data_IF_765640644754
#
_entry.id   IF_765640644754
#
_cell.length_a   1.000
_cell.length_b   1.000
_cell.length_c   1.000
_cell.angle_alpha   90.00
_cell.angle_beta   90.00
_cell.angle_gamma   90.00
#
_symmetry.space_group_name_H-M   'P 1'
#
loop_
_entity.id
_entity.type
_entity.pdbx_description
1 polymer ?
#
# COMPACT_ATOMS: atom_id res chain seq x y z
N UNK A 1 -35.65 8.46 -34.41
CA UNK A 1 -35.20 9.11 -33.52
C UNK A 1 -35.02 8.71 -32.34
N UNK A 2 -33.99 8.04 -31.80
CA UNK A 2 -33.64 7.21 -30.79
C UNK A 2 -33.11 8.07 -29.54
N UNK A 3 -33.05 8.23 -28.53
CA UNK A 3 -32.37 9.44 -27.81
C UNK A 3 -31.02 8.11 -27.32
N UNK A 4 -29.77 9.20 -27.32
CA UNK A 4 -28.92 8.16 -26.89
C UNK A 4 -28.91 8.06 -25.13
N UNK A 5 -28.85 7.09 -24.63
CA UNK A 5 -28.46 6.27 -23.30
C UNK A 5 -27.14 6.72 -23.01
N UNK A 6 -26.92 7.87 -22.71
CA UNK A 6 -25.81 8.20 -21.59
C UNK A 6 -25.75 8.92 -20.62
N UNK A 7 -26.93 9.16 -19.75
CA UNK A 7 -26.87 9.51 -18.64
C UNK A 7 -27.74 8.65 -17.16
N UNK A 8 -26.92 7.67 -16.97
CA UNK A 8 -27.12 6.53 -15.60
C UNK A 8 -26.40 6.17 -14.77
N UNK A 9 -25.28 7.02 -14.69
CA UNK A 9 -24.25 6.16 -13.78
C UNK A 9 -23.88 7.04 -12.42
N UNK A 10 -24.46 8.28 -12.49
CA UNK A 10 -24.41 9.35 -11.14
C UNK A 10 -25.38 9.56 -10.33
N UNK A 11 -25.45 8.92 -9.41
CA UNK A 11 -26.38 8.78 -8.66
C UNK A 11 -26.46 7.51 -7.69
N UNK A 12 -25.74 7.22 -6.91
CA UNK A 12 -25.76 6.85 -5.39
C UNK A 12 -24.94 6.68 -4.22
N UNK A 13 -24.17 7.88 -4.34
CA UNK A 13 -23.94 8.50 -2.83
C UNK A 13 -24.48 9.44 -2.17
N UNK A 14 -25.79 9.94 -1.74
CA UNK A 14 -26.46 10.55 -0.85
C UNK A 14 -25.80 10.11 0.66
N UNK A 15 -24.73 10.74 1.00
CA UNK A 15 -24.62 10.82 2.27
C UNK A 15 -25.23 11.87 3.18
N UNK A 16 -26.08 11.31 4.06
CA UNK A 16 -26.56 12.35 4.64
C UNK A 16 -26.13 13.91 5.09
N UNK A 17 -26.74 14.53 5.43
CA UNK A 17 -26.69 16.27 5.84
C UNK A 17 -26.93 16.20 7.07
N UNK A 18 -25.88 14.86 7.80
CA UNK A 18 -25.44 15.19 8.86
C UNK A 18 -23.97 15.23 9.42
N UNK A 19 -23.42 15.66 8.50
CA UNK A 19 -21.68 15.54 8.41
C UNK A 19 -21.45 17.46 8.90
N UNK A 20 -21.92 17.97 8.62
CA UNK A 20 -21.50 19.85 8.31
C UNK A 20 -21.60 19.67 9.77
N UNK A 21 -22.38 19.21 10.94
CA UNK A 21 -22.18 19.42 12.19
C UNK A 21 -21.27 18.88 12.94
N UNK A 22 -20.46 17.78 12.90
CA UNK A 22 -19.89 16.71 13.38
C UNK A 22 -18.12 17.77 12.83
N UNK A 23 -18.35 18.11 11.85
CA UNK A 23 -16.76 18.80 11.78
C UNK A 23 -16.27 19.95 12.70
N UNK A 24 -17.67 20.94 13.33
CA UNK A 24 -17.34 22.08 14.21
C UNK A 24 -17.39 21.52 15.46
N UNK A 25 -17.19 20.26 15.62
CA UNK A 25 -17.34 19.57 16.92
C UNK A 25 -15.81 18.97 16.88
N UNK A 26 -15.71 18.23 15.82
CA UNK A 26 -14.10 17.67 15.47
C UNK A 26 -12.59 18.71 15.48
N UNK A 27 -12.92 19.88 15.59
CA UNK A 27 -11.86 21.16 15.75
C UNK A 27 -11.95 21.28 16.88
N UNK A 28 -12.47 20.65 18.43
CA UNK A 28 -12.17 21.02 19.54
C UNK A 28 -11.24 20.35 20.20
N UNK A 29 -11.41 19.31 19.36
CA UNK A 29 -10.22 18.10 20.17
C UNK A 29 -9.01 17.62 19.19
N UNK A 30 -8.52 18.40 18.62
CA UNK A 30 -7.70 18.28 17.32
C UNK A 30 -6.27 18.22 18.58
N UNK A 31 -5.62 16.79 18.56
CA UNK A 31 -4.16 16.61 19.14
C UNK A 31 -3.19 17.66 18.97
N UNK A 32 -2.60 18.54 19.17
CA UNK A 32 -1.65 19.27 19.09
C UNK A 32 -0.57 18.29 18.11
N UNK A 33 -0.15 19.05 17.14
CA UNK A 33 1.02 18.32 16.44
C UNK A 33 2.37 18.72 17.60
N UNK A 34 3.19 17.41 17.08
CA UNK A 34 4.74 17.64 18.02
C UNK A 34 5.66 17.84 16.84
N UNK A 35 6.57 18.59 17.11
CA UNK A 35 7.78 18.82 16.34
C UNK A 35 8.91 17.86 15.96
N UNK A 36 9.19 17.76 14.99
CA UNK A 36 10.20 16.87 14.72
C UNK A 36 11.73 17.74 14.73
N UNK A 37 11.81 18.86 14.31
CA UNK A 37 13.06 19.87 14.30
C UNK A 37 13.71 19.05 15.32
N UNK A 38 13.33 18.88 16.23
CA UNK A 38 14.25 17.98 17.56
C UNK A 38 14.95 16.43 17.02
N UNK A 39 14.45 16.27 15.95
CA UNK A 39 14.69 14.44 16.03
C UNK A 39 15.32 14.54 14.34
N UNK A 40 14.41 15.26 13.18
CA UNK A 40 15.25 15.20 11.84
C UNK A 40 16.26 15.80 11.86
N UNK A 41 16.59 16.92 12.63
CA UNK A 41 17.95 17.83 12.68
C UNK A 41 18.92 17.49 13.99
N UNK A 42 18.47 16.21 14.36
CA UNK A 42 19.39 16.08 15.31
C UNK A 42 20.98 15.64 14.27
N UNK A 43 22.09 16.15 14.45
CA UNK A 43 23.39 15.54 13.97
C UNK A 43 23.61 13.82 14.36
N UNK A 44 23.01 13.81 15.74
CA UNK A 44 23.27 12.29 16.19
C UNK A 44 22.24 11.39 15.79
N UNK A 45 21.26 11.65 14.49
CA UNK A 45 20.13 10.51 14.20
C UNK A 45 20.48 9.48 13.62
N UNK A 46 21.77 9.58 12.65
CA UNK A 46 21.63 8.45 11.82
C UNK A 46 23.12 7.28 13.28
N UNK A 47 23.33 7.99 14.49
CA UNK A 47 23.88 6.89 15.18
C UNK A 47 22.89 6.36 16.30
N UNK A 48 21.61 6.66 16.60
CA UNK A 48 20.56 6.49 17.72
C UNK A 48 20.53 5.07 16.91
N UNK A 49 19.50 4.21 17.88
CA UNK A 49 19.17 2.93 17.52
C UNK A 49 17.83 3.45 17.12
N UNK A 50 16.84 2.20 16.76
CA UNK A 50 15.30 2.60 16.24
C UNK A 50 14.73 2.68 17.52
N UNK A 51 15.18 1.89 17.81
CA UNK A 51 14.48 1.70 19.67
C UNK A 51 14.45 3.17 20.54
N UNK A 52 15.84 3.43 20.20
CA UNK A 52 15.81 5.07 21.10
C UNK A 52 15.27 6.08 20.72
N UNK A 53 15.33 6.10 18.98
CA UNK A 53 14.07 7.30 18.08
C UNK A 53 12.78 6.34 18.23
N UNK A 54 12.25 5.29 18.79
CA UNK A 54 10.69 5.02 19.30
C UNK A 54 10.62 5.45 20.17
N UNK A 55 11.23 4.92 21.18
CA UNK A 55 10.89 5.26 22.31
C UNK A 55 10.76 7.05 22.89
N UNK A 56 11.59 8.03 22.42
CA UNK A 56 11.77 9.06 22.42
C UNK A 56 10.74 9.50 21.63
N UNK A 57 10.04 9.10 20.84
CA UNK A 57 8.75 9.99 19.91
C UNK A 57 7.68 8.88 19.88
N UNK A 58 7.59 8.19 21.50
CA UNK A 58 5.99 7.03 21.44
C UNK A 58 5.08 8.14 21.89
N UNK A 59 3.91 7.64 21.42
CA UNK A 59 2.56 8.49 22.01
C UNK A 59 2.52 8.06 23.40
N UNK A 60 2.68 8.90 24.10
CA UNK A 60 2.01 9.02 25.41
C UNK A 60 0.70 9.89 25.79
N UNK A 61 0.07 9.16 26.95
CA UNK A 61 -1.40 9.53 27.66
C UNK A 61 -0.86 11.01 28.00
N UNK A 62 -1.90 12.19 27.67
CA UNK A 62 -1.94 13.41 28.06
C UNK A 62 -2.94 13.19 29.11
N UNK A 63 -3.08 13.81 30.39
CA UNK A 63 -4.15 13.83 31.40
C UNK A 63 -4.76 15.73 30.49
N UNK A 64 -6.23 15.25 30.42
CA UNK A 64 -6.96 16.46 29.72
C UNK A 64 -8.20 16.43 31.22
N UNK A 65 -7.79 15.80 32.32
CA UNK A 65 -8.90 16.08 33.23
C UNK A 65 -8.82 14.89 34.28
N UNK A 66 -8.77 15.11 36.03
CA UNK A 66 -8.69 14.40 36.50
C UNK A 66 -10.09 14.82 37.17
N UNK A 67 -11.15 13.69 37.40
CA UNK A 67 -12.34 13.61 38.22
C UNK A 67 -12.51 12.71 39.27
N UNK A 68 -13.30 12.94 40.38
CA UNK A 68 -13.58 11.93 41.59
C UNK A 68 -13.90 10.18 40.98
N UNK A 69 -14.68 10.39 39.58
CA UNK A 69 -15.03 9.39 38.89
C UNK A 69 -14.08 9.02 37.78
N UNK A 70 -12.63 9.24 37.54
CA UNK A 70 -11.38 8.97 36.83
C UNK A 70 -10.81 9.97 36.23
N UNK A 71 -10.12 9.15 35.68
CA UNK A 71 -8.56 10.45 34.64
C UNK A 71 -8.97 10.20 33.28
N UNK A 72 -9.63 11.59 32.38
CA UNK A 72 -9.65 11.64 31.23
C UNK A 72 -8.68 11.83 30.58
N UNK A 73 -8.26 10.83 29.86
CA UNK A 73 -6.86 10.74 28.86
C UNK A 73 -6.59 10.94 27.65
N UNK A 74 -5.61 11.67 26.81
CA UNK A 74 -5.65 11.50 24.99
C UNK A 74 -4.27 11.16 24.81
N UNK A 75 -4.00 10.11 23.69
CA UNK A 75 -2.96 9.91 23.11
C UNK A 75 -2.77 11.25 22.62
N UNK A 76 -0.81 11.63 23.15
CA UNK A 76 -0.16 12.14 22.03
C UNK A 76 0.35 11.75 20.98
N UNK A 77 0.31 12.11 19.79
CA UNK A 77 1.19 11.59 18.88
C UNK A 77 2.30 11.29 18.70
N UNK A 78 2.39 10.18 18.20
CA UNK A 78 3.61 9.40 18.26
C UNK A 78 4.10 8.26 17.25
N UNK A 79 5.40 8.01 16.64
CA UNK A 79 5.54 7.14 16.13
C UNK A 79 5.27 5.51 16.55
N UNK A 80 5.39 4.86 15.23
CA UNK A 80 4.76 3.20 15.87
C UNK A 80 5.44 2.26 14.41
N UNK A 81 5.97 1.05 14.77
CA UNK A 81 6.91 0.43 14.05
C UNK A 81 6.01 0.02 12.99
N UNK A 82 6.69 0.38 12.31
CA UNK A 82 6.11 -0.63 10.31
C UNK A 82 5.47 -1.47 10.24
N UNK A 83 6.60 -2.58 10.62
CA UNK A 83 6.38 -3.70 11.61
C UNK A 83 6.76 -4.74 12.48
N UNK A 84 6.66 -5.68 12.75
CA UNK A 84 6.80 -6.69 14.00
C UNK A 84 8.56 -6.91 13.68
N UNK A 85 9.56 -6.66 12.32
CA UNK A 85 10.88 -7.04 12.68
C UNK A 85 11.53 -5.64 13.02
N UNK A 86 10.64 -4.50 13.41
CA UNK A 86 11.36 -3.59 13.75
C UNK A 86 12.16 -2.56 12.82
N UNK A 87 11.93 -2.80 11.43
CA UNK A 87 12.71 -2.52 10.69
C UNK A 87 12.40 -0.91 10.21
N UNK A 88 11.68 -0.20 10.62
CA UNK A 88 11.13 1.55 10.45
C UNK A 88 10.31 1.67 11.76
N UNK A 89 10.16 3.27 11.64
CA UNK A 89 8.98 3.50 12.73
C UNK A 89 8.12 4.41 11.03
N UNK A 90 6.66 4.63 11.60
CA UNK A 90 5.73 5.67 10.94
C UNK A 90 4.95 6.31 11.96
N UNK A 91 4.94 7.75 11.38
CA UNK A 91 4.29 8.41 11.96
C UNK A 91 3.13 8.83 11.00
N UNK A 92 1.40 8.57 11.64
CA UNK A 92 -0.05 8.99 10.97
C UNK A 92 0.01 10.78 9.82
N UNK A 93 -0.64 10.89 9.02
CA UNK A 93 -0.45 12.29 8.45
C UNK A 93 -1.03 13.36 9.29
N UNK A 94 -0.55 14.32 9.88
CA UNK A 94 -1.22 15.27 10.18
C UNK A 94 -0.65 15.07 12.23
N UNK A 95 -0.24 14.22 12.24
CA UNK A 95 0.87 13.91 13.67
C UNK A 95 1.50 15.26 14.11
N UNK A 96 2.37 15.72 12.60
CA UNK A 96 3.39 16.26 13.37
C UNK A 96 3.66 17.26 12.48
N UNK A 97 4.55 18.63 13.11
CA UNK A 97 5.06 19.72 12.39
C UNK A 97 6.54 19.34 12.08
N UNK A 98 6.67 20.31 11.12
CA UNK A 98 8.55 20.59 10.49
C UNK A 98 8.73 22.27 10.15
N UNK A 99 9.26 22.70 10.84
CA UNK A 99 9.44 24.02 10.67
C UNK A 99 8.60 25.21 11.18
N UNK A 100 7.48 24.27 12.06
CA UNK A 100 6.21 25.25 12.67
C UNK A 100 5.15 24.78 11.82
N UNK A 101 4.91 24.27 10.61
CA UNK A 101 4.47 23.86 9.77
C UNK A 101 3.98 22.70 10.12
N UNK A 102 2.17 21.93 9.93
CA UNK A 102 2.12 20.52 9.60
C UNK A 102 2.75 19.66 8.59
N UNK A 103 2.62 18.83 8.62
CA UNK A 103 3.35 17.59 7.31
C UNK A 103 2.31 16.54 7.47
N UNK A 104 2.26 15.41 6.50
CA UNK A 104 1.35 14.60 6.24
C UNK A 104 2.38 13.12 7.41
N UNK A 105 2.60 12.11 5.86
CA UNK A 105 2.71 11.04 6.91
C UNK A 105 4.93 11.15 7.03
N UNK A 106 5.29 10.26 8.22
CA UNK A 106 6.37 10.36 8.18
C UNK A 106 6.81 9.20 8.42
N UNK A 107 7.69 8.86 7.87
CA UNK A 107 8.57 7.00 7.82
C UNK A 107 10.11 7.45 7.80
N UNK A 108 10.57 6.81 8.95
CA UNK A 108 12.12 6.62 9.15
C UNK A 108 12.25 5.63 8.68
N UNK A 109 13.18 5.30 7.82
CA UNK A 109 13.19 3.62 7.27
C UNK A 109 14.69 3.16 8.07
N UNK A 110 14.85 1.93 8.71
CA UNK A 110 15.92 1.34 9.30
C UNK A 110 16.67 0.19 8.66
N UNK A 111 18.41 0.32 9.01
CA UNK A 111 18.99 -0.65 8.30
C UNK A 111 19.90 -1.21 9.64
N UNK A 112 20.28 -2.36 9.84
CA UNK A 112 20.85 -2.88 11.19
C UNK A 112 20.40 -2.01 12.11
N UNK A 113 19.48 -1.96 12.45
CA UNK A 113 18.44 -1.37 13.88
C UNK A 113 18.87 -0.06 13.96
N UNK A 114 19.28 0.50 12.91
CA UNK A 114 19.72 2.17 12.85
C UNK A 114 18.98 2.97 11.94
N UNK A 115 18.38 4.21 11.94
CA UNK A 115 17.90 4.52 10.82
C UNK A 115 19.08 5.03 9.96
N UNK A 116 18.13 5.17 8.90
CA UNK A 116 18.73 5.04 7.08
C UNK A 116 18.68 5.94 6.12
N UNK A 117 17.15 6.32 6.40
CA UNK A 117 16.28 7.47 5.76
C UNK A 117 15.26 7.69 6.65
N UNK A 118 14.77 8.85 6.45
CA UNK A 118 13.76 9.84 7.25
C UNK A 118 13.24 10.48 5.80
N UNK A 119 11.70 10.03 5.46
CA UNK A 119 10.71 10.70 4.27
C UNK A 119 9.45 11.71 4.91
N UNK A 120 9.55 12.71 4.62
CA UNK A 120 7.97 13.39 5.21
C UNK A 120 7.74 13.67 4.28
N UNK A 121 6.40 13.56 4.14
CA UNK A 121 5.45 14.18 3.32
C UNK A 121 5.03 15.50 3.48
N UNK A 122 5.52 16.48 2.49
CA UNK A 122 4.86 17.96 2.75
C UNK A 122 3.87 18.33 2.05
N UNK A 123 3.09 17.35 1.02
CA UNK A 123 1.89 17.65 -0.01
C UNK A 123 1.71 16.18 -0.47
N UNK A 124 1.06 15.76 -0.38
CA UNK A 124 0.49 13.99 -1.26
C UNK A 124 -1.00 14.32 -1.92
N UNK A 125 -1.06 14.59 -3.66
CA UNK A 125 -2.15 14.24 -3.89
C UNK A 125 -3.33 13.15 -3.35
N UNK A 126 -2.93 12.37 -3.32
CA UNK A 126 -3.76 10.95 -2.48
C UNK A 126 -4.19 11.53 -0.78
N UNK A 127 -3.55 12.27 -0.09
CA UNK A 127 -4.10 12.18 1.37
C UNK A 127 -4.77 13.92 0.76
N UNK A 128 -4.24 14.95 0.52
CA UNK A 128 -4.65 16.36 0.41
C UNK A 128 -5.27 17.03 -0.49
N UNK A 129 -5.45 15.85 -1.29
CA UNK A 129 -6.15 16.02 -2.70
C UNK A 129 -5.59 16.84 -3.64
N UNK A 130 -6.00 17.76 -4.65
CA UNK A 130 -5.70 18.38 -5.96
C UNK A 130 -5.23 19.79 -5.40
N UNK A 131 -4.39 20.61 -5.74
CA UNK A 131 -3.82 21.71 -5.55
C UNK A 131 -3.97 22.54 -6.98
N UNK A 132 -4.46 23.56 -7.12
CA UNK A 132 -3.00 24.66 -8.30
C UNK A 132 -1.72 24.37 -8.57
N UNK A 133 -1.50 24.67 -9.34
CA UNK A 133 -0.19 24.75 -10.02
C UNK A 133 0.47 25.35 -9.54
N UNK A 134 0.46 26.60 -9.23
CA UNK A 134 0.64 28.12 -8.48
C UNK A 134 0.94 27.66 -7.07
N UNK A 135 -0.38 27.26 -6.56
CA UNK A 135 0.14 26.65 -5.25
C UNK A 135 0.97 25.59 -4.70
N UNK A 136 1.02 24.64 -5.92
CA UNK A 136 2.48 23.87 -5.50
C UNK A 136 3.84 25.05 -5.30
N UNK A 137 3.74 25.69 -6.49
CA UNK A 137 4.97 26.12 -6.90
C UNK A 137 5.28 27.15 -5.53
N UNK A 138 4.10 27.65 -5.03
CA UNK A 138 4.61 28.53 -3.68
C UNK A 138 4.77 27.52 -2.86
N UNK A 139 4.16 26.64 -2.13
CA UNK A 139 4.47 25.28 -1.10
C UNK A 139 5.94 25.05 -1.61
N UNK A 140 6.28 24.68 -2.62
CA UNK A 140 7.92 23.96 -2.93
C UNK A 140 8.43 25.23 -2.34
N UNK A 141 8.57 26.52 -3.01
CA UNK A 141 9.62 27.65 -2.51
C UNK A 141 9.39 27.82 -1.52
N UNK A 142 8.26 27.92 -0.87
CA UNK A 142 8.33 28.14 0.46
C UNK A 142 9.06 27.69 1.57
N UNK A 143 8.89 26.04 1.15
CA UNK A 143 9.58 25.42 1.47
C UNK A 143 11.39 24.88 1.66
N UNK A 144 11.83 25.20 0.27
CA UNK A 144 13.26 25.71 0.06
C UNK A 144 13.67 26.89 0.58
N UNK A 145 12.87 28.00 1.38
CA UNK A 145 13.54 28.82 2.03
C UNK A 145 13.65 28.75 3.70
N UNK A 146 12.68 27.76 3.85
CA UNK A 146 12.82 27.53 5.29
C UNK A 146 13.83 26.59 5.76
N UNK A 147 14.11 26.04 4.68
CA UNK A 147 15.44 24.68 4.46
C UNK A 147 16.85 25.63 4.58
N UNK A 148 16.21 26.17 3.97
CA UNK A 148 18.22 27.18 3.85
C UNK A 148 18.35 27.95 4.64
N UNK A 149 16.99 28.63 5.54
CA UNK A 149 17.36 28.98 6.86
C UNK A 149 17.67 28.26 8.03
N UNK A 150 16.84 27.34 7.81
CA UNK A 150 17.38 26.12 9.14
C UNK A 150 18.55 25.65 8.82
N UNK A 151 19.06 25.16 7.72
CA UNK A 151 20.36 24.20 7.38
C UNK A 151 21.59 24.75 7.35
N UNK A 152 21.37 26.40 7.31
CA UNK A 152 22.63 27.40 6.83
C UNK A 152 23.63 26.96 6.28
N UNK A 153 23.08 26.29 5.38
CA UNK A 153 24.37 25.49 4.17
C UNK A 153 23.78 26.31 2.39
N UNK A 154 24.60 26.04 1.52
CA UNK A 154 24.17 26.38 0.04
C UNK A 154 23.93 25.30 -0.09
N UNK A 155 22.27 25.15 -1.02
CA UNK A 155 21.31 24.25 -1.57
C UNK A 155 22.17 24.20 -2.87
N UNK A 156 21.94 22.75 -3.51
CA UNK A 156 21.94 22.38 -5.33
C UNK A 156 21.20 22.37 -5.21
N UNK A 157 20.67 22.48 -6.74
CA UNK A 157 19.54 22.60 -7.53
C UNK A 157 19.89 20.88 -8.29
N UNK A 158 18.96 19.97 -7.88
CA UNK A 158 19.11 18.49 -8.17
C UNK A 158 17.96 18.10 -9.36
N UNK A 159 18.35 17.80 -10.74
CA UNK A 159 17.72 17.34 -11.78
C UNK A 159 17.77 16.04 -11.25
N UNK A 160 16.63 15.15 -10.95
CA UNK A 160 16.84 13.83 -10.77
C UNK A 160 15.84 12.80 -11.93
N UNK A 161 16.83 12.28 -12.61
CA UNK A 161 16.43 11.48 -13.53
C UNK A 161 15.86 10.00 -12.63
N UNK A 162 14.38 9.91 -12.33
CA UNK A 162 14.08 8.85 -11.89
C UNK A 162 12.49 8.20 -12.53
N UNK A 163 11.60 7.67 -12.08
CA UNK A 163 10.51 6.78 -12.31
C UNK A 163 9.26 8.21 -12.97
N UNK A 164 9.40 9.17 -12.17
CA UNK A 164 8.76 10.11 -12.88
C UNK A 164 9.45 11.66 -12.39
N UNK A 165 9.48 13.03 -13.45
CA UNK A 165 10.04 13.80 -13.66
C UNK A 165 9.85 14.60 -12.01
N UNK A 166 11.18 15.14 -11.43
CA UNK A 166 11.60 15.45 -10.34
C UNK A 166 12.05 16.69 -10.62
N UNK A 167 11.97 17.89 -9.65
CA UNK A 167 12.48 18.97 -9.41
C UNK A 167 12.67 19.11 -7.74
N UNK A 168 13.97 19.63 -7.48
CA UNK A 168 14.39 19.24 -6.01
C UNK A 168 15.97 19.96 -5.73
N UNK A 169 15.85 20.09 -4.63
CA UNK A 169 17.66 20.64 -3.87
C UNK A 169 17.85 19.65 -2.76
N UNK A 170 19.25 19.64 -2.93
CA UNK A 170 20.27 19.16 -2.12
C UNK A 170 21.34 19.87 -0.96
N UNK A 171 20.92 19.49 0.18
CA UNK A 171 21.59 20.49 1.10
C UNK A 171 22.60 19.38 1.91
N UNK A 172 23.76 19.70 2.42
CA UNK A 172 24.44 18.25 3.05
C UNK A 172 25.02 19.11 3.84
N UNK A 173 25.12 18.80 5.30
CA UNK A 173 25.51 18.81 6.48
C UNK A 173 25.86 17.53 7.50
N UNK A 174 27.22 17.60 7.90
CA UNK A 174 27.82 16.50 8.40
C UNK A 174 27.69 15.80 7.04
N UNK A 175 27.41 13.90 8.01
CA UNK A 175 26.64 13.21 7.48
C UNK A 175 25.11 13.02 6.93
N UNK A 176 24.72 14.16 7.27
CA UNK A 176 23.18 14.04 6.55
C UNK A 176 23.02 15.07 5.41
N UNK A 177 22.43 14.53 4.41
CA UNK A 177 21.79 14.87 2.82
C UNK A 177 20.59 14.67 3.50
N UNK A 178 19.79 16.10 3.15
CA UNK A 178 18.60 16.34 2.92
C UNK A 178 17.87 17.09 1.48
N UNK A 179 17.13 16.42 1.49
CA UNK A 179 16.51 16.33 -0.38
C UNK A 179 15.15 16.86 -0.30
N UNK A 180 14.92 17.79 -0.70
CA UNK A 180 13.10 18.85 -0.57
C UNK A 180 13.22 18.09 -2.24
N UNK A 181 12.04 17.56 -2.71
CA UNK A 181 11.80 16.98 -3.85
C UNK A 181 10.20 17.40 -4.07
N UNK A 182 10.22 17.50 -5.31
CA UNK A 182 8.48 17.84 -5.80
C UNK A 182 8.36 17.29 -7.13
N UNK A 183 7.29 16.93 -7.50
CA UNK A 183 6.74 16.39 -8.89
C UNK A 183 5.08 17.03 -9.48
N UNK A 184 5.37 17.42 -10.65
CA UNK A 184 3.82 17.78 -10.96
C UNK A 184 3.97 16.62 -12.57
N UNK A 185 2.68 16.50 -12.89
CA UNK A 185 2.28 15.55 -14.10
C UNK A 185 2.22 16.91 -15.19
N UNK A 186 3.40 16.93 -15.60
CA UNK A 186 3.19 18.31 -16.53
C UNK A 186 2.52 18.58 -17.82
N UNK A 187 1.89 17.19 -18.22
CA UNK A 187 0.91 16.85 -19.38
C UNK A 187 -0.31 17.06 -19.19
N UNK A 188 -0.64 16.67 -17.36
CA UNK A 188 -2.50 16.93 -17.12
C UNK A 188 -1.58 18.46 -16.19
N UNK A 189 -0.85 19.40 -16.04
CA UNK A 189 -0.73 20.03 -15.21
C UNK A 189 -1.36 20.05 -13.59
N UNK A 190 -1.00 18.92 -13.50
CA UNK A 190 -1.69 18.81 -12.16
C UNK A 190 -0.10 18.13 -11.31
N UNK A 191 -0.64 18.79 -10.03
CA UNK A 191 0.51 18.62 -8.88
C UNK A 191 0.08 17.37 -8.01
N UNK A 192 1.52 16.59 -7.52
CA UNK A 192 1.42 15.00 -7.49
C UNK A 192 1.64 14.87 -5.99
N UNK A 193 3.25 14.92 -5.41
CA UNK A 193 3.57 15.38 -4.33
C UNK A 193 4.81 16.38 -4.23
N UNK A 194 5.20 16.82 -3.02
CA UNK A 194 6.20 17.44 -2.18
C UNK A 194 6.99 16.79 -1.27
N UNK A 195 7.64 16.35 -1.06
CA UNK A 195 8.59 15.66 0.29
C UNK A 195 9.37 15.83 0.24
N UNK A 196 9.93 15.78 2.17
CA UNK A 196 11.19 16.02 2.63
C UNK A 196 12.13 14.67 2.40
N UNK A 197 13.33 14.28 2.18
CA UNK A 197 14.07 13.05 2.22
C UNK A 197 15.06 13.42 3.28
N UNK A 198 15.59 13.21 4.48
CA UNK A 198 16.78 12.95 4.59
C UNK A 198 17.47 11.72 4.82
N UNK A 199 19.11 11.95 4.75
CA UNK A 199 19.56 10.37 4.47
C UNK A 199 21.27 10.45 5.28
N UNK A 200 21.39 9.60 5.70
CA UNK A 200 23.02 9.26 6.35
C UNK A 200 23.96 9.21 4.99
N UNK A 201 24.64 9.82 4.82
CA UNK A 201 25.43 10.35 3.42
C UNK A 201 26.46 8.99 3.52
N UNK A 202 26.99 8.72 4.61
CA UNK A 202 27.84 7.60 4.78
C UNK A 202 26.76 6.04 4.64
N UNK A 203 26.20 6.26 5.04
CA UNK A 203 24.83 4.53 4.83
C UNK A 203 24.46 4.68 3.30
N UNK A 204 24.41 5.61 2.63
CA UNK A 204 23.90 5.57 1.22
C UNK A 204 25.36 5.26 0.09
N UNK A 205 26.18 5.41 0.73
CA UNK A 205 27.26 5.39 -0.45
C UNK A 205 27.64 3.67 0.29
N UNK A 206 27.19 2.90 1.49
CA UNK A 206 26.96 1.85 1.66
C UNK A 206 26.07 0.90 0.73
N UNK A 207 24.73 1.82 0.38
CA UNK A 207 24.11 0.79 -0.39
C UNK A 207 23.96 0.05 -1.23
N UNK A 208 23.74 -1.14 -1.49
CA UNK A 208 23.57 -1.88 -2.70
C UNK A 208 23.23 -0.81 -3.58
N UNK A 209 24.38 -0.88 -4.79
CA UNK A 209 23.74 -0.05 -5.91
C UNK A 209 23.26 -0.92 -6.98
N UNK A 210 23.27 -2.16 -6.79
CA UNK A 210 22.59 -2.61 -7.99
C UNK A 210 21.56 -3.90 -7.36
N UNK A 211 20.01 -4.05 -8.64
CA UNK A 211 19.45 -5.19 -8.08
C UNK A 211 20.06 -6.31 -8.09
N UNK A 212 19.60 -6.90 -7.12
CA UNK A 212 19.97 -8.61 -6.95
C UNK A 212 19.22 -9.43 -8.06
N UNK A 213 20.04 -10.45 -8.00
CA UNK A 213 19.92 -11.48 -9.49
C UNK A 213 18.60 -12.46 -8.99
N UNK A 214 18.08 -12.83 -9.82
CA UNK A 214 17.10 -13.64 -9.57
C UNK A 214 17.01 -14.70 -9.04
N UNK A 215 17.94 -15.14 -9.26
CA UNK A 215 18.78 -17.06 -8.99
C UNK A 215 18.80 -16.56 -7.55
N UNK A 216 19.53 -15.59 -6.57
CA UNK A 216 19.80 -14.78 -5.18
C UNK A 216 18.37 -15.19 -4.26
N UNK A 217 16.50 -15.14 -4.84
CA UNK A 217 15.72 -14.62 -4.33
C UNK A 217 15.00 -16.23 -3.51
N UNK A 218 15.71 -17.05 -4.23
CA UNK A 218 15.31 -18.39 -3.64
C UNK A 218 16.02 -18.88 -2.01
N UNK A 219 16.73 -17.69 -1.96
CA UNK A 219 17.97 -18.38 -0.39
C UNK A 219 16.83 -17.26 0.69
N UNK A 220 16.26 -16.62 0.16
CA UNK A 220 14.90 -15.91 1.43
C UNK A 220 13.58 -16.84 1.58
N UNK A 221 13.37 -18.38 0.48
CA UNK A 221 12.33 -19.07 1.01
C UNK A 221 12.55 -19.62 2.45
N UNK A 222 11.92 -20.09 3.64
CA UNK A 222 11.78 -20.64 4.43
C UNK A 222 10.58 -21.40 4.70
N UNK A 223 10.83 -22.70 5.76
CA UNK A 223 9.95 -23.31 6.57
C UNK A 223 9.42 -23.11 7.59
N UNK A 224 8.10 -23.13 8.01
CA UNK A 224 7.74 -22.64 9.59
C UNK A 224 7.65 -24.11 9.92
N UNK A 225 7.38 -24.03 11.29
CA UNK A 225 6.73 -25.09 12.42
C UNK A 225 5.36 -25.98 11.63
N UNK A 226 5.12 -24.89 11.28
CA UNK A 226 3.67 -25.46 10.27
C UNK A 226 3.01 -26.12 9.33
N UNK A 227 4.57 -26.28 8.71
CA UNK A 227 5.00 -26.78 7.17
C UNK A 227 4.65 -25.69 6.11
N UNK A 228 4.91 -24.24 6.35
CA UNK A 228 4.42 -23.74 5.41
C UNK A 228 5.55 -22.89 4.93
N UNK A 229 5.54 -23.35 3.12
CA UNK A 229 6.84 -22.57 2.72
C UNK A 229 6.75 -21.58 2.17
N UNK A 230 7.43 -20.37 2.54
CA UNK A 230 7.06 -19.05 2.41
C UNK A 230 8.36 -17.96 2.30
N UNK A 231 8.17 -16.46 1.58
CA UNK A 231 9.20 -15.63 1.37
C UNK A 231 9.88 -15.23 2.14
N UNK A 232 10.68 -15.23 3.24
CA UNK A 232 10.97 -14.22 4.15
C UNK A 232 11.33 -12.70 3.60
N UNK A 233 11.32 -11.71 4.33
CA UNK A 233 12.32 -10.37 4.15
C UNK A 233 11.73 -9.54 3.01
N UNK A 234 10.33 -9.40 2.98
CA UNK A 234 9.73 -8.82 2.30
C UNK A 234 9.58 -7.90 2.73
N UNK A 235 10.31 -6.30 2.46
CA UNK A 235 9.72 -5.41 3.19
C UNK A 235 8.37 -4.52 3.71
N UNK A 236 8.02 -4.47 4.82
CA UNK A 236 6.46 -3.54 4.72
C UNK A 236 6.60 -1.67 4.44
N UNK A 237 5.88 -1.60 3.40
CA UNK A 237 5.21 -0.54 3.25
C UNK A 237 4.04 0.11 3.43
N UNK A 238 3.54 0.69 4.45
CA UNK A 238 2.28 1.37 4.92
C UNK A 238 1.18 1.91 3.97
N UNK A 239 0.71 1.67 3.39
CA UNK A 239 -0.69 2.41 2.60
C UNK A 239 -1.13 3.74 3.21
N UNK A 240 -1.28 3.77 4.23
CA UNK A 240 -2.27 4.30 4.86
C UNK A 240 -3.47 3.91 4.60
N UNK A 241 -4.41 5.42 4.67
CA UNK A 241 -6.47 5.78 4.66
C UNK A 241 -6.42 5.82 3.63
N UNK A 242 -5.11 5.99 2.12
CA UNK A 242 -5.57 6.13 0.75
C UNK A 242 -6.13 4.28 0.20
N UNK A 243 -6.47 5.16 -1.01
CA UNK A 243 -6.70 4.02 -1.83
C UNK A 243 -5.30 3.38 -2.22
N UNK A 244 -4.32 3.10 -1.75
CA UNK A 244 -2.90 2.93 -2.13
C UNK A 244 -2.37 1.47 -2.57
N UNK A 245 -3.31 0.70 -1.96
CA UNK A 245 -2.92 -0.99 -1.85
C UNK A 245 -1.62 -1.75 -3.01
N UNK A 246 -2.35 -1.39 -4.09
CA UNK A 246 -1.56 -1.39 -5.43
C UNK A 246 -0.32 -1.05 -5.39
N UNK A 247 -0.06 -0.05 -5.16
CA UNK A 247 1.27 1.00 -5.32
C UNK A 247 2.29 0.35 -4.49
N UNK A 248 1.65 0.85 -2.88
CA UNK A 248 2.13 0.13 -2.06
C UNK A 248 2.57 -1.06 -1.97
N UNK A 249 1.88 -2.31 -2.55
CA UNK A 249 2.08 -3.85 -2.38
C UNK A 249 3.73 -3.52 -3.73
N UNK A 250 3.57 -3.20 -5.07
CA UNK A 250 4.35 -2.55 -6.04
C UNK A 250 5.78 -2.44 -5.53
N UNK A 251 5.76 -1.20 -4.32
CA UNK A 251 6.89 -0.98 -3.65
C UNK A 251 6.92 -1.96 -2.79
N UNK A 252 6.82 -2.61 -2.40
CA UNK A 252 7.21 -3.86 -1.37
C UNK A 252 8.18 -4.71 -2.50
N UNK A 253 7.24 -5.04 -3.22
CA UNK A 253 8.28 -5.93 -4.54
C UNK A 253 9.94 -5.24 -5.12
N UNK A 254 9.48 -4.03 -5.99
CA UNK A 254 10.33 -3.12 -5.83
C UNK A 254 11.78 -3.42 -4.95
N UNK A 255 11.29 -2.78 -3.95
CA UNK A 255 12.34 -2.44 -2.30
C UNK A 255 13.03 -3.68 -2.44
N UNK A 256 12.14 -4.97 -2.16
CA UNK A 256 12.43 -6.78 -2.52
C UNK A 256 13.52 -7.11 -3.26
N UNK A 257 13.40 -6.52 -4.18
CA UNK A 257 14.28 -6.38 -5.67
C UNK A 257 15.12 -5.21 -5.36
N UNK A 258 15.77 -5.07 -4.43
CA UNK A 258 16.48 -3.92 -4.60
C UNK A 258 16.48 -2.03 -5.14
N UNK A 259 15.28 -2.45 -5.79
CA UNK A 259 14.51 -0.94 -6.49
C UNK A 259 14.23 0.05 -5.31
N UNK A 260 14.74 1.33 -5.73
CA UNK A 260 14.56 2.35 -4.60
C UNK A 260 13.23 3.16 -5.29
N UNK A 261 12.31 3.03 -4.89
CA UNK A 261 11.10 3.58 -5.48
C UNK A 261 10.13 3.92 -4.54
N UNK A 262 9.37 4.73 -4.25
CA UNK A 262 8.10 4.85 -3.38
C UNK A 262 6.54 4.76 -3.91
N UNK A 263 6.14 4.85 -2.89
CA UNK A 263 4.65 4.31 -3.67
C UNK A 263 3.58 5.60 -4.05
N UNK A 264 4.62 7.26 -3.73
CA UNK A 264 3.97 8.54 -4.66
C UNK A 264 4.80 8.59 -6.29
N UNK A 265 5.76 8.51 -6.01
CA UNK A 265 6.24 8.31 -7.37
C UNK A 265 5.17 6.74 -8.46
N UNK A 266 4.94 5.97 -7.70
CA UNK A 266 4.10 4.93 -8.31
C UNK A 266 2.60 4.86 -8.42
N UNK A 267 1.91 6.04 -7.78
CA UNK A 267 0.44 6.70 -7.75
C UNK A 267 0.74 7.91 -8.77
N UNK A 268 1.81 8.26 -8.69
CA UNK A 268 1.82 9.20 -10.37
C UNK A 268 2.03 8.74 -11.62
N UNK A 269 2.62 7.59 -11.47
CA UNK A 269 2.72 6.58 -12.99
C UNK A 269 1.48 5.41 -13.02
N UNK A 270 0.73 5.40 -12.39
CA UNK A 270 -0.77 4.57 -12.13
C UNK A 270 -1.55 5.35 -12.12
N UNK A 271 -1.45 6.55 -11.71
CA UNK A 271 -2.49 7.55 -11.79
C UNK A 271 -3.63 7.33 -10.90
N UNK A 272 -3.06 6.81 -9.61
CA UNK A 272 -3.62 6.65 -8.46
C UNK A 272 -4.19 7.29 -7.93
N UNK A 273 -5.06 8.04 -7.71
CA UNK A 273 -6.47 8.58 -6.62
C UNK A 273 -6.42 8.08 -5.07
N UNK A 274 -7.03 8.88 -4.40
CA UNK A 274 -7.68 8.51 -2.72
C UNK A 274 -8.60 7.03 -3.18
N UNK A 275 -9.33 7.06 -4.28
CA UNK A 275 -10.46 6.11 -4.71
C UNK A 275 -9.72 5.01 -4.84
N UNK A 276 -8.43 4.81 -5.16
CA UNK A 276 -7.77 3.58 -5.48
C UNK A 276 -6.91 3.62 -7.18
N UNK A 277 -7.12 2.48 -7.77
CA UNK A 277 -6.13 2.67 -8.87
C UNK A 277 -7.27 1.78 -9.45
N UNK A 278 -7.80 1.97 -10.42
CA UNK A 278 -9.11 1.22 -11.28
C UNK A 278 -8.63 0.32 -11.64
N UNK A 279 -9.40 -0.83 -11.75
CA UNK A 279 -8.96 -1.93 -12.66
C UNK A 279 -8.67 -2.19 -14.64
N UNK A 280 -9.39 -1.09 -15.30
CA UNK A 280 -8.72 -0.87 -16.14
C UNK A 280 -7.39 0.26 -16.30
N UNK A 281 -7.31 0.46 -15.42
CA UNK A 281 -6.13 1.22 -15.20
C UNK A 281 -5.18 0.38 -14.64
N UNK A 282 -4.96 -0.57 -14.16
CA UNK A 282 -4.03 -1.41 -13.55
C UNK A 282 -2.71 -1.95 -14.33
N UNK A 283 -3.74 -2.89 -15.63
CA UNK A 283 -2.86 -3.14 -15.83
C UNK A 283 -1.75 -2.45 -17.08
N UNK A 284 -2.20 -1.45 -17.65
CA UNK A 284 -1.53 -0.10 -18.01
C UNK A 284 -0.62 0.36 -17.27
N UNK A 285 -0.95 0.05 -15.89
CA UNK A 285 -0.07 0.63 -14.30
C UNK A 285 1.00 -0.08 -14.16
N UNK A 286 0.60 -1.36 -14.25
CA UNK A 286 1.92 -2.17 -14.22
C UNK A 286 3.04 -2.29 -15.22
N UNK A 287 2.41 -1.98 -16.37
CA UNK A 287 3.27 -2.11 -17.37
C UNK A 287 4.41 -0.78 -17.76
N UNK A 288 3.62 0.50 -17.17
CA UNK A 288 4.21 1.25 -17.06
C UNK A 288 5.61 1.80 -15.85
N UNK A 289 4.90 1.05 -14.97
CA UNK A 289 5.72 1.10 -13.44
C UNK A 289 7.10 -0.07 -13.95
N UNK A 290 7.05 -1.36 -14.39
CA UNK A 290 7.63 -2.39 -14.32
C UNK A 290 8.49 -1.94 -15.45
N UNK A 291 8.48 -1.30 -16.45
CA UNK A 291 9.41 -1.31 -17.52
C UNK A 291 10.35 0.21 -17.12
N UNK A 292 10.24 1.14 -15.75
CA UNK A 292 10.92 1.96 -15.57
C UNK A 292 11.80 1.47 -14.29
N UNK A 293 10.85 0.32 -13.89
CA UNK A 293 11.98 0.13 -12.18
C UNK A 293 12.86 -1.47 -13.29
N UNK A 294 12.68 -1.59 -14.29
CA UNK A 294 13.62 -2.41 -14.77
C UNK A 294 13.12 -4.22 -13.70
N UNK A 295 11.67 -4.28 -13.69
CA UNK A 295 11.06 -5.00 -13.61
C UNK A 295 10.36 -5.72 -14.86
N UNK A 296 9.98 -7.07 -15.12
CA UNK A 296 8.86 -7.80 -15.48
C UNK A 296 7.33 -7.97 -14.94
N UNK A 297 6.15 -8.08 -15.19
CA UNK A 297 4.77 -8.34 -15.23
C UNK A 297 4.45 -9.53 -16.27
N UNK A 298 4.35 -10.34 -15.17
CA UNK A 298 3.44 -11.22 -16.10
C UNK A 298 1.95 -11.61 -15.24
N UNK A 299 1.04 -11.78 -16.24
CA UNK A 299 -0.45 -11.79 -15.66
C UNK A 299 -0.31 -13.23 -16.13
N UNK A 300 -0.90 -13.85 -14.64
CA UNK A 300 -1.38 -15.25 -14.37
C UNK A 300 -2.41 -16.14 -14.27
N UNK A 301 -3.73 -14.68 -13.97
CA UNK A 301 -5.03 -15.46 -13.71
C UNK A 301 -5.62 -14.03 -13.69
N UNK A 302 -6.71 -13.87 -14.58
CA UNK A 302 -7.69 -13.01 -14.98
C UNK A 302 -8.97 -13.34 -14.97
N UNK A 303 -9.96 -12.43 -13.85
CA UNK A 303 -11.30 -13.07 -13.79
C UNK A 303 -11.79 -11.82 -14.69
N UNK A 304 -12.21 -12.03 -16.05
CA UNK A 304 -13.06 -11.67 -16.52
C UNK A 304 -14.51 -11.50 -16.82
N UNK A 305 -14.87 -11.15 -17.98
CA UNK A 305 -16.78 -11.32 -17.58
C UNK A 305 -16.96 -12.78 -18.05
N UNK A 306 -16.61 -13.07 -18.91
CA UNK A 306 -16.47 -14.52 -19.97
C UNK A 306 -16.30 -16.10 -18.58
N UNK A 307 -15.16 -15.51 -17.71
CA UNK A 307 -14.70 -16.40 -16.47
C UNK A 307 -16.12 -16.31 -15.39
N UNK A 308 -16.71 -15.02 -15.23
CA UNK A 308 -17.83 -14.85 -14.32
C UNK A 308 -19.23 -15.59 -14.53
N UNK A 309 -18.92 -15.30 -16.10
CA UNK A 309 -20.73 -15.99 -16.66
C UNK A 309 -20.45 -17.51 -16.22
N UNK A 310 -19.31 -18.24 -16.58
CA UNK A 310 -19.15 -19.52 -16.58
C UNK A 310 -18.85 -19.76 -15.12
N UNK A 311 -18.75 -19.24 -14.06
CA UNK A 311 -18.25 -19.40 -12.64
C UNK A 311 -20.02 -19.23 -12.50
N UNK A 312 -21.34 -18.16 -12.71
CA UNK A 312 -22.27 -18.03 -12.32
C UNK A 312 -23.50 -19.34 -12.73
N UNK A 313 -22.89 -19.68 -13.73
CA UNK A 313 -23.61 -21.02 -14.38
C UNK A 313 -22.97 -21.90 -13.66
N UNK A 314 -22.48 -22.60 -13.25
CA UNK A 314 -21.91 -23.42 -12.72
C UNK A 314 -22.17 -23.39 -11.26
N UNK A 315 -22.08 -22.49 -10.38
CA UNK A 315 -22.70 -22.04 -8.98
C UNK A 315 -24.16 -22.54 -9.16
N UNK A 316 -25.10 -21.65 -10.40
CA UNK A 316 -26.15 -22.11 -10.30
C UNK A 316 -26.74 -23.09 -10.66
N UNK A 317 -26.30 -24.15 -11.36
CA UNK A 317 -26.50 -25.69 -11.10
C UNK A 317 -26.07 -26.11 -9.68
N UNK A 318 -25.08 -25.72 -8.98
CA UNK A 318 -24.80 -26.31 -7.55
C UNK A 318 -25.59 -25.87 -6.70
N UNK A 319 -25.82 -24.49 -7.01
CA UNK A 319 -26.98 -23.60 -5.66
C UNK A 319 -28.34 -24.64 -6.14
N UNK A 320 -28.96 -25.31 -7.01
CA UNK A 320 -30.01 -25.23 -7.40
C UNK A 320 -29.95 -26.91 -6.77
N UNK A 321 -28.98 -27.75 -6.67
CA UNK A 321 -28.98 -28.71 -5.92
C UNK A 321 -28.71 -28.84 -4.34
N UNK A 322 -28.05 -28.08 -4.15
CA UNK A 322 -28.31 -27.58 -2.36
C UNK A 322 -29.37 -26.84 -1.78
N UNK A 323 -30.20 -26.37 -2.82
CA UNK A 323 -31.66 -26.02 -2.08
C UNK A 323 -30.86 -24.33 -1.76
N UNK A 324 -29.71 -23.92 -2.51
CA UNK A 324 -29.83 -22.44 -1.80
C UNK A 324 -29.50 -21.20 -3.25
N UNK A 325 -29.78 -20.14 -2.69
CA UNK A 325 -30.24 -18.99 -3.73
C UNK A 325 -29.25 -19.15 -4.54
N UNK A 326 -29.74 -18.91 -6.13
CA UNK A 326 -29.12 -18.59 -7.46
C UNK A 326 -29.08 -17.01 -7.31
N UNK A 327 -27.78 -17.05 -8.91
CA UNK A 327 -27.70 -15.61 -9.53
C UNK A 327 -28.47 -15.30 -9.92
N UNK A 328 -28.86 -14.10 -9.94
CA UNK A 328 -30.31 -13.12 -10.58
C UNK A 328 -30.44 -14.08 -12.00
N UNK A 329 -31.42 -14.83 -12.59
CA UNK A 329 -32.52 -15.38 -13.83
C UNK A 329 -32.34 -14.08 -15.26
N UNK A 330 -32.56 -12.74 -14.25
CA UNK A 330 -32.27 -11.99 -15.49
C UNK A 330 -31.02 -11.75 -16.01
N UNK A 331 -29.90 -12.10 -15.30
CA UNK A 331 -28.51 -11.91 -15.85
C UNK A 331 -28.13 -11.98 -17.40
N UNK A 332 -29.22 -12.75 -18.34
CA UNK A 332 -29.42 -12.94 -19.47
C UNK A 332 -29.33 -12.05 -20.26
N UNK A 333 -29.69 -10.29 -20.57
CA UNK A 333 -30.14 -9.76 -21.22
C UNK A 333 -28.57 -8.03 -20.78
N UNK A 334 -28.10 -8.25 -20.03
CA UNK A 334 -27.04 -7.47 -19.88
C UNK A 334 -26.07 -7.76 -18.95
N UNK A 335 -25.12 -8.87 -19.67
CA UNK A 335 -24.02 -9.59 -19.02
C UNK A 335 -24.28 -9.63 -17.08
N UNK A 336 -23.18 -10.27 -16.98
CA UNK A 336 -23.20 -10.92 -15.52
C UNK A 336 -21.97 -9.42 -14.89
N UNK A 337 -22.31 -8.91 -13.88
CA UNK A 337 -21.59 -7.94 -13.11
C UNK A 337 -21.00 -9.21 -12.35
N UNK A 338 -19.23 -9.19 -12.65
CA UNK A 338 -18.26 -9.98 -11.86
C UNK A 338 -18.39 -10.03 -10.42
N UNK A 339 -18.87 -8.55 -10.14
CA UNK A 339 -18.79 -8.31 -8.06
C UNK A 339 -19.80 -9.03 -7.55
N UNK A 340 -21.06 -9.32 -8.21
CA UNK A 340 -22.82 -10.20 -8.35
C UNK A 340 -22.25 -10.86 -7.51
N UNK A 341 -21.40 -11.83 -7.68
CA UNK A 341 -21.06 -13.27 -7.38
C UNK A 341 -20.63 -13.30 -6.25
N UNK A 342 -19.54 -12.16 -5.50
CA UNK A 342 -19.11 -12.21 -4.69
C UNK A 342 -19.83 -11.55 -3.40
N UNK A 343 -21.39 -10.89 -3.71
CA UNK A 343 -21.83 -10.24 -3.54
C UNK A 343 -23.27 -11.10 -2.95
N UNK A 344 -23.15 -12.15 -3.47
CA UNK A 344 -24.73 -12.58 -3.60
C UNK A 344 -24.74 -14.38 -2.92
N UNK A 345 -23.74 -15.13 -4.26
CA UNK A 345 -23.30 -16.04 -3.78
C UNK A 345 -23.00 -16.82 -2.43
N UNK A 346 -23.57 -17.95 -2.23
CA UNK A 346 -23.55 -18.99 -0.82
C UNK A 346 -22.31 -19.27 -1.00
N UNK A 347 -21.53 -18.64 -0.05
CA UNK A 347 -19.99 -19.04 -0.11
C UNK A 347 -19.50 -20.94 0.00
N UNK A 348 -20.09 -21.84 0.49
CA UNK A 348 -19.60 -23.03 0.61
C UNK A 348 -19.75 -23.46 -0.40
N UNK A 349 -21.14 -23.15 -1.21
CA UNK A 349 -21.76 -23.84 -2.68
C UNK A 349 -20.72 -23.49 -3.67
N UNK A 350 -20.01 -22.03 -3.53
CA UNK A 350 -19.34 -21.19 -4.74
C UNK A 350 -18.11 -22.03 -3.85
N UNK A 351 -17.65 -21.67 -3.24
CA UNK A 351 -15.94 -22.21 -2.85
C UNK A 351 -15.69 -24.08 -3.20
N UNK A 352 -16.98 -24.68 -3.21
CA UNK A 352 -16.96 -26.08 -3.99
C UNK A 352 -16.74 -26.34 -5.09
N UNK A 353 -17.04 -25.58 -5.97
CA UNK A 353 -17.91 -25.27 -7.32
C UNK A 353 -16.11 -24.36 -7.22
N UNK A 354 -15.59 -23.61 -6.81
CA UNK A 354 -14.13 -23.14 -7.67
C UNK A 354 -13.33 -24.27 -7.15
N UNK A 355 -13.42 -25.12 -6.13
CA UNK A 355 -12.17 -26.07 -5.94
C UNK A 355 -12.38 -26.90 -7.08
N UNK A 356 -13.52 -27.50 -7.44
CA UNK A 356 -13.36 -28.29 -8.36
C UNK A 356 -13.34 -28.12 -9.89
N UNK A 357 -12.85 -26.93 -9.93
CA UNK A 357 -11.90 -26.16 -11.48
C UNK A 357 -11.11 -26.28 -11.51
N UNK A 358 -10.35 -26.77 -12.79
CA UNK A 358 -8.90 -26.62 -13.48
C UNK A 358 -8.27 -25.41 -13.05
N UNK A 359 -8.76 -24.31 -13.10
CA UNK A 359 -8.09 -22.98 -12.39
C UNK A 359 -8.00 -22.78 -11.18
N UNK A 360 -8.46 -23.74 -10.34
CA UNK A 360 -8.10 -23.77 -8.58
C UNK A 360 -6.35 -24.71 -8.79
N UNK A 361 -6.04 -25.79 -9.65
CA UNK A 361 -4.91 -26.49 -9.56
C UNK A 361 -4.17 -25.35 -10.03
N UNK A 362 -4.36 -24.27 -11.40
CA UNK A 362 -3.64 -23.49 -12.01
C UNK A 362 -2.84 -22.28 -10.96
N UNK A 363 -3.78 -21.97 -10.00
CA UNK A 363 -3.45 -20.79 -8.80
C UNK A 363 -2.45 -22.14 -8.32
N UNK A 364 -2.48 -22.88 -7.70
CA UNK A 364 -1.87 -23.24 -6.47
C UNK A 364 -0.77 -24.17 -7.46
N UNK A 365 -0.89 -24.26 -8.54
CA UNK A 365 0.81 -24.35 -9.54
C UNK A 365 1.51 -23.21 -9.66
N UNK A 366 0.64 -22.06 -9.81
CA UNK A 366 1.31 -20.91 -9.67
C UNK A 366 2.05 -20.27 -8.35
N UNK A 367 1.16 -20.26 -7.68
CA UNK A 367 2.11 -19.95 -5.85
C UNK A 367 3.31 -20.64 -6.22
N UNK A 368 3.44 -22.04 -6.25
CA UNK A 368 3.97 -22.89 -5.79
C UNK A 368 5.71 -22.58 -6.49
N UNK A 369 5.09 -22.50 -7.56
CA UNK A 369 6.56 -22.44 -8.90
C UNK A 369 6.85 -20.77 -8.57
N UNK A 370 6.25 -19.45 -8.20
CA UNK A 370 6.65 -18.32 -8.07
C UNK A 370 7.35 -18.16 -6.26
N UNK A 371 6.49 -18.72 -5.45
CA UNK A 371 7.05 -19.01 -4.07
C UNK A 371 8.53 -19.73 -3.67
N UNK A 372 8.36 -20.55 -4.13
CA UNK A 372 9.85 -21.64 -4.34
C UNK A 372 10.99 -20.92 -5.30
N UNK A 373 10.72 -19.66 -5.87
CA UNK A 373 12.03 -19.04 -6.90
C UNK A 373 12.35 -17.75 -5.68
N UNK A 374 11.17 -17.92 -4.48
CA UNK A 374 11.74 -16.54 -3.70
C UNK A 374 11.06 -15.36 -4.22
N UNK A 375 9.94 -15.09 -5.28
CA UNK A 375 8.94 -14.49 -6.04
C UNK A 375 8.00 -14.48 -5.64
N UNK A 376 7.56 -12.95 -4.45
CA UNK A 376 6.20 -12.65 -4.25
C UNK A 376 4.99 -12.37 -5.41
N UNK A 377 3.84 -13.04 -5.08
CA UNK A 377 2.80 -12.51 -6.25
C UNK A 377 2.23 -11.72 -6.19
N UNK A 378 1.64 -10.43 -6.80
CA UNK A 378 0.62 -9.56 -6.49
C UNK A 378 -0.70 -10.25 -7.48
N UNK A 379 -1.55 -10.07 -5.94
CA UNK A 379 -2.66 -10.98 -6.01
C UNK A 379 -3.50 -9.71 -5.45
N UNK A 380 -4.93 -9.30 -6.61
CA UNK A 380 -5.84 -8.87 -6.68
C UNK A 380 -6.99 -9.73 -6.64
N UNK A 381 -8.00 -8.66 -5.56
CA UNK A 381 -8.92 -9.82 -4.44
C UNK A 381 -10.15 -8.77 -4.63
N UNK A 382 -11.32 -9.45 -4.41
CA UNK A 382 -12.74 -8.61 -3.98
C UNK A 382 -12.85 -9.48 -2.47
N UNK A 383 -12.90 -8.11 -1.67
CA UNK A 383 -13.15 -8.70 0.15
C UNK A 383 -14.36 -9.08 0.02
N UNK A 384 -14.80 -9.39 1.11
CA UNK A 384 -15.77 -9.50 1.93
C UNK A 384 -16.55 -10.98 1.72
N UNK A 385 -16.59 -11.85 0.88
CA UNK A 385 -16.91 -12.69 0.43
C UNK A 385 -16.50 -14.03 2.11
N UNK A 386 -15.66 -13.78 2.60
CA UNK A 386 -14.90 -14.72 3.35
C UNK A 386 -14.50 -13.39 4.52
N UNK A 387 -15.42 -13.53 5.68
CA UNK A 387 -14.57 -12.56 6.77
C UNK A 387 -13.73 -12.94 7.24
N UNK A 388 -12.35 -12.01 7.30
CA UNK A 388 -11.56 -11.55 7.66
C UNK A 388 -11.40 -10.74 9.22
N UNK A 389 -10.74 -11.28 10.14
CA UNK A 389 -10.52 -10.73 11.23
C UNK A 389 -9.67 -8.84 11.44
N UNK A 390 -9.70 -8.10 11.98
CA UNK A 390 -8.71 -7.24 12.49
C UNK A 390 -8.00 -6.56 10.79
N UNK A 391 -9.18 -6.04 9.77
CA UNK A 391 -8.79 -5.64 8.36
C UNK A 391 -9.55 -4.23 8.45
N UNK A 392 -8.49 -2.90 7.96
CA UNK A 392 -8.84 -1.14 7.67
C UNK A 392 -10.04 -1.69 6.74
N UNK A 393 -9.82 -2.32 6.11
CA UNK A 393 -10.93 -2.82 4.79
C UNK A 393 -11.47 -4.05 4.53
N UNK A 394 -12.52 -4.26 5.00
CA UNK A 394 -13.13 -5.76 4.64
C UNK A 394 -14.28 -5.77 3.74
N UNK A 395 -14.40 -4.58 2.98
CA UNK A 395 -15.12 -5.23 1.61
C UNK A 395 -14.38 -4.23 0.57
N UNK A 396 -14.70 -4.79 -1.32
CA UNK A 396 -14.46 -4.09 -2.24
C UNK A 396 -12.76 -4.68 -2.95
N UNK A 397 -12.78 -3.98 -3.59
CA UNK A 397 -10.92 -4.35 -4.44
C UNK A 397 -10.13 -3.62 -4.11
N UNK A 398 -9.13 -4.80 -3.53
CA UNK A 398 -7.94 -4.53 -2.52
C UNK A 398 -6.83 -5.51 -3.42
N UNK A 399 -5.37 -5.20 -2.90
CA UNK A 399 -4.45 -6.08 -3.59
C UNK A 399 -3.34 -6.31 -2.56
N UNK A 400 -2.65 -7.62 -2.49
CA UNK A 400 -2.04 -8.48 -1.33
C UNK A 400 -0.99 -8.79 -2.00
N UNK A 401 -0.27 -9.33 -1.43
CA UNK A 401 1.12 -10.05 -1.71
C UNK A 401 0.99 -11.44 -1.57
N UNK A 402 0.94 -12.56 -2.37
CA UNK A 402 1.23 -13.85 -2.08
C UNK A 402 2.51 -14.48 -1.29
N UNK A 403 3.33 -14.87 -0.55
CA UNK A 403 4.33 -15.36 -0.39
C UNK A 403 4.38 -16.57 0.47
N UNK A 404 3.76 -17.20 0.50
CA UNK A 404 3.91 -18.50 0.93
C UNK A 404 2.70 -19.82 0.39
N UNK A 405 2.92 -20.54 0.64
CA UNK A 405 1.78 -22.11 0.99
C UNK A 405 2.54 -23.07 1.87
N UNK A 406 1.03 -24.13 2.24
CA UNK A 406 0.37 -25.12 2.65
C UNK A 406 0.04 -26.63 1.74
N UNK A 407 0.35 -26.82 0.94
CA UNK A 407 -0.21 -27.62 0.21
C UNK A 407 0.14 -29.26 0.40
N UNK A 408 0.79 -29.85 1.86
CA UNK A 408 0.74 -30.98 2.00
C UNK A 408 -0.11 -31.90 2.21
N UNK A 409 -1.13 -31.73 2.82
CA UNK A 409 -2.66 -32.24 2.51
C UNK A 409 -2.74 -32.72 1.50
N UNK A 410 -3.22 -34.26 1.19
CA UNK A 410 -4.29 -34.56 -0.06
C UNK A 410 -5.16 -34.34 -0.34
N UNK A 411 -5.90 -33.29 0.88
CA UNK A 411 -7.12 -32.93 0.46
C UNK A 411 -7.19 -31.63 0.33
N UNK A 412 -7.54 -30.94 -0.68
CA UNK A 412 -6.79 -29.66 -1.19
C UNK A 412 -8.15 -28.94 -0.51
N UNK A 413 -8.84 -29.10 0.13
CA UNK A 413 -9.66 -28.25 1.14
C UNK A 413 -8.97 -27.70 2.21
N UNK A 414 -8.22 -28.13 2.81
CA UNK A 414 -7.02 -27.95 4.20
C UNK A 414 -5.92 -27.26 3.09
N UNK A 415 -5.80 -26.68 1.89
CA UNK A 415 -4.74 -26.17 1.50
C UNK A 415 -4.74 -24.99 1.96
N UNK A 416 -3.13 -24.20 2.28
CA UNK A 416 -3.52 -22.67 2.86
C UNK A 416 -2.59 -21.64 2.03
N UNK A 417 -2.55 -20.45 2.09
CA UNK A 417 -2.02 -19.79 1.33
C UNK A 417 -1.29 -18.66 2.67
N UNK A 418 -0.01 -18.41 2.23
CA UNK A 418 0.31 -17.40 3.67
C UNK A 418 0.46 -16.01 2.59
N UNK A 419 -0.45 -14.84 2.83
CA UNK A 419 -0.33 -13.62 2.10
C UNK A 419 0.20 -12.28 3.58
N UNK A 420 0.81 -11.31 2.77
CA UNK A 420 1.16 -10.26 3.36
C UNK A 420 0.60 -8.86 2.83
N UNK A 421 0.13 -7.94 3.74
CA UNK A 421 -0.85 -6.69 3.16
C UNK A 421 -0.20 -5.69 3.77
N UNK A 422 -0.78 -4.42 3.12
CA UNK A 422 -0.12 -3.28 2.66
C UNK A 422 -0.61 -2.17 3.91
N UNK A 423 -0.73 -2.98 5.05
CA UNK A 423 -1.76 -1.71 6.24
C UNK A 423 -0.77 -2.17 7.88
N UNK A 424 1.08 -1.90 7.25
CA UNK A 424 1.80 -1.76 8.51
C UNK A 424 1.88 -3.12 9.60
N UNK A 425 2.37 -2.64 10.91
CA UNK A 425 2.78 -3.67 11.87
C UNK A 425 1.28 -4.81 12.24
N UNK A 426 1.63 -6.10 11.75
CA UNK A 426 0.70 -7.20 12.37
C UNK A 426 -0.22 -7.63 10.94
N UNK A 427 0.18 -6.97 9.63
CA UNK A 427 -0.29 -7.57 8.44
C UNK A 427 0.94 -7.89 7.99
N UNK A 428 1.72 -8.25 8.10
CA UNK A 428 3.28 -9.06 7.50
C UNK A 428 3.03 -10.40 6.99
N UNK A 429 2.05 -11.14 7.73
CA UNK A 429 2.08 -12.71 7.51
C UNK A 429 0.76 -13.13 8.09
N UNK A 430 -0.35 -13.53 7.12
CA UNK A 430 -1.57 -14.02 7.50
C UNK A 430 -1.97 -15.23 6.37
N UNK A 431 -2.49 -16.17 7.06
CA UNK A 431 -3.21 -17.43 6.74
C UNK A 431 -4.33 -17.17 6.25
N UNK A 432 -4.40 -18.31 4.95
CA UNK A 432 -6.03 -17.94 4.59
C UNK A 432 -5.96 -19.44 3.83
N UNK A 433 -7.12 -20.35 3.52
CA UNK A 433 -7.45 -21.10 2.81
C UNK A 433 -7.67 -21.13 1.63
N UNK A 434 -6.41 -21.50 0.73
CA UNK A 434 -6.22 -21.15 -0.65
C UNK A 434 -7.62 -21.29 -1.62
N UNK A 435 -8.51 -22.18 -1.30
CA UNK A 435 -9.59 -22.18 -2.19
C UNK A 435 -10.77 -21.16 -1.85
N UNK A 436 -10.30 -20.23 -0.45
CA UNK A 436 -11.27 -19.36 -0.32
C UNK A 436 -10.38 -17.74 -1.11
N UNK A 437 -9.24 -17.69 -0.87
CA UNK A 437 -8.40 -17.01 -1.54
C UNK A 437 -8.15 -17.58 -3.15
N UNK A 438 -8.85 -18.15 -3.90
CA UNK A 438 -9.01 -18.56 -5.23
C UNK A 438 -10.02 -17.87 -5.46
N UNK A 439 -11.27 -18.04 -4.78
CA UNK A 439 -12.88 -17.41 -4.70
C UNK A 439 -12.83 -15.94 -5.02
N UNK A 440 -11.93 -15.28 -4.41
CA UNK A 440 -11.94 -13.59 -4.52
C UNK A 440 -11.05 -13.55 -5.38
N UNK A 441 -10.42 -14.38 -6.00
CA UNK A 441 -9.44 -13.42 -6.96
C UNK A 441 -10.10 -12.78 -8.19
N UNK A 442 -9.32 -11.75 -8.29
CA UNK A 442 -9.91 -10.75 -9.65
C UNK A 442 -8.62 -10.85 -10.65
N UNK A 443 -7.15 -11.21 -10.10
CA UNK A 443 -6.36 -11.10 -11.05
C UNK A 443 -5.05 -11.33 -9.99
N UNK A 444 -3.56 -12.19 -10.97
CA UNK A 444 -2.61 -12.94 -10.40
C UNK A 444 -1.08 -12.41 -11.42
N UNK A 445 -0.45 -12.01 -10.41
CA UNK A 445 0.55 -11.19 -11.46
C UNK A 445 1.72 -11.68 -10.33
N UNK A 446 2.88 -11.64 -11.47
CA UNK A 446 4.50 -12.31 -10.74
C UNK A 446 5.50 -10.59 -11.01
N UNK A 447 6.13 -9.83 -10.67
CA UNK A 447 6.63 -8.90 -10.98
C UNK A 447 8.58 -9.66 -10.58
N UNK A 448 9.51 -9.76 -12.02
CA UNK A 448 10.63 -10.59 -11.85
C UNK A 448 11.14 -9.46 -12.55
N UNK A 449 12.64 -9.42 -11.59
CA UNK A 449 13.88 -8.48 -12.15
C UNK A 449 14.09 -9.25 -14.32
N UNK A 450 14.36 -8.04 -14.92
CA UNK A 450 14.90 -8.36 -16.05
C UNK A 450 16.19 -9.01 -16.74
N UNK A 451 16.61 -9.08 -15.08
CA UNK A 451 18.37 -10.16 -15.34
C UNK A 451 18.01 -11.13 -14.17
#
# INVERSE_FOLDING_TARGET
MKPSVSALLAALFLLPLHAQDEEKEKDKNKIPATSLDAVLFDEGLWTKSLEDLQTATKPEPEIIKKTEKGTLRRMLPGMEWLSTAKDGLRADPASYQLLGKKVGEVIVRGREGKPGEATVSLFNRGDDGEIPAATYEAKLKEWKTMLDGKLAVRSEERKQQGSVPLEGWIWKKGDTAVLLEGSMNRSEKRAEFIRLRLTSVSAAKNAPTKMARRDSFAANVKMDDKGFTYIDGIPMVDQGQKGYCVVASVERVARYFGANIDQHEMAQLANTSDEGTSGVGMDKAFQRITGKVHLRTLKHIEYDEKRAERDVRAYNTAAKKAGVRQIGADADIYGVDPREIWLTANKETFRDVKRSQPGYEHFERKIKEYVDQGIPLCWTLFLGMFPEKNLPQNFGGHMRLIIGYNFTSKESAEHQIYYTDSWGSGHEKKAMRADEGFCMTMALYSMVPNK
#
